data_IF_796715055652
#
_entry.id   IF_796715055652
#
_cell.length_a   1.000
_cell.length_b   1.000
_cell.length_c   1.000
_cell.angle_alpha   90.00
_cell.angle_beta   90.00
_cell.angle_gamma   90.00
#
_symmetry.space_group_name_H-M   'P 1'
#
loop_
_entity.id
_entity.type
_entity.pdbx_description
1 polymer ?
#
# COMPACT_ATOMS: atom_id res chain seq x y z
N UNK A 1 -35.42 6.37 19.74
CA UNK A 1 -35.06 7.90 19.52
C UNK A 1 -36.28 7.63 18.05
N UNK A 2 -37.48 8.23 18.24
CA UNK A 2 -38.25 8.27 16.96
C UNK A 2 -37.78 9.12 15.83
N UNK A 3 -36.73 9.71 15.23
CA UNK A 3 -36.63 10.99 14.27
C UNK A 3 -38.20 11.05 13.81
N UNK A 4 -38.80 12.03 13.84
CA UNK A 4 -39.90 12.92 12.94
C UNK A 4 -39.06 13.61 11.86
N UNK A 5 -39.55 12.90 10.69
CA UNK A 5 -39.29 13.14 8.91
C UNK A 5 -40.40 14.58 8.77
N UNK A 6 -40.23 15.26 8.33
CA UNK A 6 -41.13 16.03 7.61
C UNK A 6 -41.27 16.35 6.74
N UNK A 7 -42.56 16.01 5.80
CA UNK A 7 -42.75 15.99 4.30
C UNK A 7 -43.25 17.28 4.32
N UNK A 8 -42.76 18.53 2.54
CA UNK A 8 -43.52 19.70 2.15
C UNK A 8 -44.17 19.21 1.33
N UNK A 9 -45.26 19.33 1.29
CA UNK A 9 -45.99 19.28 -0.17
C UNK A 9 -45.55 20.47 -1.35
N UNK A 10 -44.91 20.53 -2.23
CA UNK A 10 -45.17 22.66 -3.24
C UNK A 10 -45.89 21.90 -4.47
N UNK A 11 -46.86 22.62 -4.64
CA UNK A 11 -47.67 22.58 -6.17
C UNK A 11 -47.98 21.46 -6.63
N UNK A 12 -49.40 21.32 -7.42
CA UNK A 12 -50.64 20.77 -8.21
C UNK A 12 -49.87 20.08 -9.62
N UNK A 13 -48.65 19.84 -9.68
CA UNK A 13 -48.52 19.05 -11.15
C UNK A 13 -47.31 17.65 -10.86
N UNK A 14 -48.33 16.75 -11.41
CA UNK A 14 -47.77 15.18 -11.23
C UNK A 14 -45.96 14.87 -11.68
N UNK A 15 -45.38 15.72 -12.13
CA UNK A 15 -44.26 16.30 -13.00
C UNK A 15 -43.22 17.12 -12.24
N UNK A 16 -43.61 17.95 -10.96
CA UNK A 16 -42.52 18.40 -10.50
C UNK A 16 -41.43 18.03 -9.70
N UNK A 17 -40.31 18.79 -9.82
CA UNK A 17 -39.35 18.08 -8.83
C UNK A 17 -39.74 17.54 -7.15
N UNK A 18 -40.27 18.75 -6.72
CA UNK A 18 -41.04 18.58 -5.50
C UNK A 18 -41.76 17.05 -5.15
N UNK A 19 -42.45 16.89 -5.98
CA UNK A 19 -43.11 15.22 -5.93
C UNK A 19 -42.21 13.82 -6.47
N UNK A 20 -41.06 14.41 -7.13
CA UNK A 20 -40.10 13.61 -6.81
C UNK A 20 -39.59 13.41 -5.92
N UNK A 21 -39.23 14.39 -5.57
CA UNK A 21 -38.47 14.36 -4.12
C UNK A 21 -39.09 13.97 -2.92
N UNK A 22 -40.61 14.38 -2.50
CA UNK A 22 -41.35 13.98 -2.19
C UNK A 22 -41.64 12.26 -1.42
N UNK A 23 -41.99 11.66 -3.28
CA UNK A 23 -41.57 10.05 -3.22
C UNK A 23 -40.48 8.88 -3.06
N UNK A 24 -39.15 10.37 -3.20
CA UNK A 24 -37.70 9.61 -2.85
C UNK A 24 -37.85 9.29 -1.19
N UNK A 25 -38.22 10.64 -0.69
CA UNK A 25 -38.05 10.98 0.76
C UNK A 25 -38.92 9.61 1.24
N UNK A 26 -40.50 9.70 0.74
CA UNK A 26 -40.97 8.27 1.38
C UNK A 26 -40.49 7.21 1.00
N UNK A 27 -40.32 6.76 0.02
CA UNK A 27 -39.39 5.32 -0.02
C UNK A 27 -38.12 4.70 1.28
N UNK A 28 -37.54 6.37 1.42
CA UNK A 28 -36.37 6.18 2.19
C UNK A 28 -36.59 5.87 3.68
N UNK A 29 -37.68 6.36 3.90
CA UNK A 29 -38.38 6.58 5.40
C UNK A 29 -39.53 5.17 5.50
N UNK A 30 -39.90 4.37 4.16
CA UNK A 30 -40.60 3.26 4.43
C UNK A 30 -39.40 2.27 4.81
N UNK A 31 -37.95 2.17 3.79
CA UNK A 31 -37.10 1.59 3.80
C UNK A 31 -36.38 1.90 5.56
N UNK A 32 -36.55 2.33 6.52
CA UNK A 32 -36.49 2.23 7.75
C UNK A 32 -37.28 2.14 8.35
N UNK A 33 -38.40 1.29 8.28
CA UNK A 33 -39.41 1.32 9.07
C UNK A 33 -40.02 2.53 9.49
N UNK A 34 -39.73 3.85 9.32
CA UNK A 34 -39.87 4.89 10.60
C UNK A 34 -41.72 5.87 10.06
N UNK A 35 -42.01 5.08 9.45
CA UNK A 35 -43.76 5.69 9.13
C UNK A 35 -44.78 4.54 9.22
N UNK A 36 -45.79 5.02 10.39
CA UNK A 36 -47.05 4.83 10.43
C UNK A 36 -47.76 5.89 11.16
N UNK A 37 -48.30 6.03 9.12
CA UNK A 37 -49.76 7.15 9.10
C UNK A 37 -49.33 8.27 9.42
N UNK A 38 -49.24 9.23 8.48
CA UNK A 38 -49.16 11.02 8.48
C UNK A 38 -50.47 11.03 7.57
N UNK A 39 -51.65 11.58 8.20
CA UNK A 39 -52.70 11.95 7.18
C UNK A 39 -52.55 13.57 6.80
N UNK A 40 -52.23 14.27 5.84
CA UNK A 40 -52.07 15.57 5.31
C UNK A 40 -53.97 16.30 5.21
N UNK A 41 -53.59 17.50 5.67
CA UNK A 41 -55.02 18.71 5.49
C UNK A 41 -54.24 19.55 4.84
N UNK A 42 -54.98 20.29 3.76
CA UNK A 42 -54.98 21.88 2.88
C UNK A 42 -54.75 22.75 3.48
N UNK A 43 -53.59 23.39 3.72
CA UNK A 43 -53.72 24.95 4.47
C UNK A 43 -53.41 25.79 3.13
N UNK A 44 -53.75 27.16 3.26
CA UNK A 44 -54.22 28.48 2.42
C UNK A 44 -52.28 28.45 2.16
N UNK A 45 -52.09 29.49 1.22
CA UNK A 45 -50.38 29.39 0.54
C UNK A 45 -49.39 30.23 1.04
N UNK A 46 -49.80 31.12 1.97
CA UNK A 46 -48.76 32.25 1.89
C UNK A 46 -48.15 32.58 3.25
N UNK A 47 -48.46 32.20 4.68
CA UNK A 47 -47.52 32.18 5.65
C UNK A 47 -46.73 30.92 5.81
N UNK A 48 -47.54 29.72 5.07
CA UNK A 48 -46.68 28.47 5.23
C UNK A 48 -44.89 28.67 4.36
N UNK A 49 -45.20 29.22 3.07
CA UNK A 49 -43.72 29.77 2.17
C UNK A 49 -42.32 30.23 3.46
N UNK A 50 -42.97 31.08 4.23
CA UNK A 50 -41.87 31.77 5.32
C UNK A 50 -41.57 31.49 6.23
N UNK A 51 -42.46 29.96 6.87
CA UNK A 51 -41.79 29.28 7.63
C UNK A 51 -41.12 27.46 7.31
N UNK A 52 -41.23 27.66 6.33
CA UNK A 52 -40.67 26.57 5.61
C UNK A 52 -38.85 26.69 4.80
N UNK A 53 -38.93 28.27 4.72
CA UNK A 53 -37.32 28.75 4.11
C UNK A 53 -36.35 29.14 5.27
N UNK A 54 -37.36 29.06 6.70
CA UNK A 54 -36.27 29.26 8.03
C UNK A 54 -36.05 27.68 8.53
N UNK A 55 -37.29 27.17 8.56
CA UNK A 55 -36.69 25.80 8.68
C UNK A 55 -36.02 25.00 8.02
N UNK A 56 -35.87 25.01 6.52
CA UNK A 56 -34.95 24.01 6.01
C UNK A 56 -33.96 24.93 6.36
N UNK A 57 -33.21 26.45 6.39
CA UNK A 57 -32.18 27.01 6.60
C UNK A 57 -31.32 26.38 8.02
N UNK A 58 -32.46 25.99 8.87
CA UNK A 58 -32.51 25.54 10.48
C UNK A 58 -31.93 24.18 10.39
N UNK A 59 -32.62 23.23 9.60
CA UNK A 59 -32.15 21.74 9.32
C UNK A 59 -30.62 21.96 8.49
N UNK A 60 -30.41 22.45 7.67
CA UNK A 60 -29.05 22.72 7.02
C UNK A 60 -27.97 23.15 7.46
N UNK A 61 -28.04 23.77 8.46
CA UNK A 61 -27.60 24.35 9.84
C UNK A 61 -27.15 23.38 10.86
N UNK A 62 -27.73 22.46 10.76
CA UNK A 62 -27.89 21.80 11.82
C UNK A 62 -27.29 20.01 11.23
N UNK A 63 -27.50 19.67 9.95
CA UNK A 63 -26.67 18.78 9.23
C UNK A 63 -25.11 19.29 9.03
N UNK A 64 -25.31 20.20 8.94
CA UNK A 64 -23.65 20.80 9.01
C UNK A 64 -23.04 20.91 10.28
N UNK A 65 -23.76 20.01 11.20
CA UNK A 65 -22.93 20.10 12.53
C UNK A 65 -21.95 18.78 12.24
N UNK A 66 -20.66 18.92 11.49
CA UNK A 66 -19.34 17.80 11.95
C UNK A 66 -19.82 16.39 12.20
N UNK A 67 -20.11 16.06 11.24
CA UNK A 67 -18.76 15.04 11.07
C UNK A 67 -17.57 15.19 11.24
N UNK A 68 -16.80 15.69 11.85
CA UNK A 68 -15.67 15.70 11.49
C UNK A 68 -15.08 14.40 11.82
N UNK A 69 -15.45 13.61 9.85
CA UNK A 69 -14.30 12.84 9.63
C UNK A 69 -13.16 13.31 9.94
N UNK A 70 -11.99 12.95 11.11
CA UNK A 70 -10.83 13.00 10.90
C UNK A 70 -10.22 12.94 9.41
N UNK A 71 -9.86 14.08 8.97
CA UNK A 71 -9.32 13.88 7.54
C UNK A 71 -7.91 13.66 8.14
N UNK A 72 -7.78 12.11 7.46
CA UNK A 72 -6.56 11.06 7.82
C UNK A 72 -5.62 12.25 7.28
N UNK A 73 -4.85 12.82 8.14
CA UNK A 73 -3.56 13.37 7.71
C UNK A 73 -2.82 12.70 6.86
N UNK A 74 -2.65 13.45 4.91
CA UNK A 74 -2.21 12.50 4.06
C UNK A 74 -0.33 12.13 4.80
N UNK A 75 -0.23 10.39 4.54
CA UNK A 75 0.86 9.74 4.74
C UNK A 75 1.54 10.25 3.66
N UNK A 76 3.17 9.95 3.39
CA UNK A 76 4.29 10.12 2.67
C UNK A 76 4.89 8.35 2.03
N UNK A 77 4.38 7.86 1.42
CA UNK A 77 4.85 6.19 1.15
C UNK A 77 6.16 6.61 0.00
N UNK A 78 6.85 5.87 0.64
CA UNK A 78 8.89 5.83 0.17
C UNK A 78 8.62 3.99 -0.59
N UNK A 79 8.18 3.60 -1.95
CA UNK A 79 8.38 2.32 -2.32
C UNK A 79 9.48 1.69 -3.25
N UNK A 80 10.29 0.31 -2.30
CA UNK A 80 11.36 0.06 -2.71
C UNK A 80 11.23 -0.93 -3.12
N UNK A 81 10.96 -1.44 -4.57
CA UNK A 81 11.19 -2.21 -5.48
C UNK A 81 12.21 -3.58 -4.94
N UNK A 82 11.77 -5.13 -5.10
CA UNK A 82 12.74 -5.98 -5.26
C UNK A 82 14.18 -6.24 -6.25
N UNK A 83 14.84 -7.47 -6.13
CA UNK A 83 15.32 -7.71 -7.03
C UNK A 83 14.92 -8.43 -8.65
N UNK A 84 15.66 -8.27 -9.48
CA UNK A 84 14.72 -8.34 -10.89
C UNK A 84 13.64 -7.56 -11.57
N UNK A 85 13.37 -6.63 -10.07
CA UNK A 85 12.18 -5.77 -10.88
C UNK A 85 12.59 -4.23 -10.76
N UNK A 86 11.52 -3.52 -10.85
CA UNK A 86 11.96 -1.78 -11.38
C UNK A 86 10.82 -1.48 -10.65
N UNK A 87 10.50 0.25 -11.02
CA UNK A 87 9.56 1.15 -10.52
C UNK A 87 8.09 0.68 -10.42
N UNK A 88 7.89 -0.05 -12.19
CA UNK A 88 6.77 -0.23 -12.63
C UNK A 88 5.79 -1.49 -11.95
N UNK A 89 6.52 -2.08 -11.06
CA UNK A 89 5.76 -2.76 -10.24
C UNK A 89 4.79 -2.47 -9.31
N UNK A 90 4.90 -1.24 -8.61
CA UNK A 90 4.10 -0.21 -8.05
C UNK A 90 2.93 0.59 -8.57
N UNK A 91 3.06 0.46 -9.85
CA UNK A 91 2.29 1.36 -10.90
C UNK A 91 0.44 1.39 -10.30
N UNK A 92 0.03 0.26 -10.12
CA UNK A 92 -1.33 0.12 -8.99
C UNK A 92 -1.30 0.59 -8.10
N UNK A 93 -0.55 0.08 -7.23
CA UNK A 93 -0.52 0.66 -5.84
C UNK A 93 0.13 2.26 -5.39
N UNK A 94 0.47 2.24 -6.38
CA UNK A 94 0.78 4.07 -6.62
C UNK A 94 -0.48 4.57 -6.65
N UNK A 95 -1.03 4.01 -7.88
CA UNK A 95 -2.25 5.11 -8.38
C UNK A 95 -3.47 4.92 -7.09
N UNK A 96 -3.21 4.43 -6.71
CA UNK A 96 -4.31 3.39 -5.31
C UNK A 96 -4.31 4.46 -4.23
N UNK A 97 -2.76 4.36 -3.42
CA UNK A 97 -2.47 5.42 -2.89
C UNK A 97 -2.55 7.33 -3.15
N UNK A 98 -2.49 7.48 -4.36
CA UNK A 98 -2.25 8.76 -4.60
C UNK A 98 -3.99 8.94 -4.97
N UNK A 99 -5.24 7.68 -5.35
CA UNK A 99 -6.73 8.02 -5.15
C UNK A 99 -7.07 8.39 -4.07
N UNK A 100 -6.55 7.74 -3.13
CA UNK A 100 -6.80 8.14 -1.38
C UNK A 100 -6.41 9.38 -0.76
N UNK A 101 -5.31 10.13 -1.46
CA UNK A 101 -4.95 11.36 -1.12
C UNK A 101 -3.81 11.66 -0.40
N UNK A 102 -2.59 10.20 -0.80
CA UNK A 102 -1.65 10.16 0.12
C UNK A 102 -0.27 10.48 -1.16
N UNK A 103 0.83 11.11 -0.70
CA UNK A 103 1.86 11.15 -1.17
C UNK A 103 2.69 9.94 -1.18
N UNK A 104 3.40 9.77 -2.69
CA UNK A 104 4.19 8.24 -3.13
C UNK A 104 5.23 8.83 -4.18
N UNK A 105 6.19 8.32 -3.70
CA UNK A 105 7.32 8.23 -4.66
C UNK A 105 7.99 6.84 -4.57
N UNK A 106 8.40 6.25 -5.80
CA UNK A 106 8.80 5.14 -6.21
C UNK A 106 10.19 5.35 -6.24
N UNK A 107 10.78 4.58 -6.18
CA UNK A 107 12.35 4.73 -5.92
C UNK A 107 13.06 3.49 -7.05
N UNK A 108 13.81 4.20 -7.67
CA UNK A 108 14.15 3.27 -8.70
C UNK A 108 15.79 2.99 -8.57
N UNK A 109 16.19 1.83 -7.80
CA UNK A 109 17.25 1.39 -7.90
C UNK A 109 18.06 1.35 -8.94
N UNK A 110 19.75 1.88 -8.64
CA UNK A 110 20.47 2.19 -9.39
C UNK A 110 20.88 0.39 -10.16
N UNK A 111 20.75 1.00 -11.37
CA UNK A 111 21.20 -0.71 -12.14
C UNK A 111 19.82 -1.29 -12.61
N UNK A 112 18.64 -0.95 -12.11
CA UNK A 112 17.29 -1.33 -12.27
C UNK A 112 16.85 -0.64 -13.48
N UNK A 113 15.30 -1.06 -14.09
CA UNK A 113 14.68 -0.40 -14.89
C UNK A 113 15.34 0.14 -16.00
N UNK A 114 14.89 1.52 -16.28
CA UNK A 114 15.93 2.57 -17.41
C UNK A 114 17.44 2.87 -16.92
N UNK A 115 17.65 2.72 -15.56
CA UNK A 115 19.00 3.04 -15.08
C UNK A 115 19.97 1.69 -15.62
N UNK A 116 21.44 2.52 -15.78
CA UNK A 116 22.17 1.88 -16.70
C UNK A 116 23.43 1.96 -15.74
N UNK A 117 23.39 2.03 -14.56
CA UNK A 117 24.84 2.20 -13.30
C UNK A 117 25.41 0.78 -13.56
N UNK A 118 26.83 0.95 -13.82
CA UNK A 118 27.97 -0.34 -14.13
C UNK A 118 27.56 -1.40 -12.54
N UNK A 119 27.18 -2.14 -13.06
CA UNK A 119 26.91 -3.23 -12.15
C UNK A 119 28.09 -3.44 -11.12
N UNK A 120 29.32 -3.26 -11.43
CA UNK A 120 30.55 -3.27 -10.77
C UNK A 120 30.81 -2.16 -9.36
N UNK A 121 30.08 -1.24 -10.00
CA UNK A 121 30.35 -0.14 -8.79
C UNK A 121 29.01 0.11 -8.13
N UNK A 122 27.62 -1.41 -7.77
CA UNK A 122 26.66 -1.39 -6.89
C UNK A 122 27.16 -1.85 -5.81
N UNK A 123 26.11 -1.47 -4.96
CA UNK A 123 26.64 -1.84 -3.58
C UNK A 123 25.19 -1.51 -2.75
N UNK A 124 24.92 -2.27 -1.83
CA UNK A 124 23.72 -2.28 -0.46
C UNK A 124 23.35 -0.85 -0.01
N UNK A 125 24.87 -0.32 -0.15
CA UNK A 125 25.14 1.27 0.28
C UNK A 125 24.39 2.13 -1.04
N UNK A 126 24.93 1.64 -2.24
CA UNK A 126 24.79 3.28 -3.52
C UNK A 126 23.14 2.87 -3.51
N UNK A 127 22.36 1.49 -3.25
CA UNK A 127 21.19 1.01 -3.16
C UNK A 127 19.96 2.13 -1.89
N UNK A 128 20.42 2.08 -0.63
CA UNK A 128 20.47 3.11 0.75
C UNK A 128 20.49 4.37 0.63
N UNK A 129 21.68 4.96 -0.83
CA UNK A 129 21.58 6.34 -0.33
C UNK A 129 20.92 7.10 -1.26
N UNK A 130 20.78 6.33 -2.22
CA UNK A 130 19.63 6.52 -3.38
C UNK A 130 17.83 6.59 -2.72
N UNK A 131 17.80 5.70 -1.99
CA UNK A 131 16.39 5.82 -1.08
C UNK A 131 16.56 7.06 -0.35
N UNK A 132 17.44 7.24 0.90
CA UNK A 132 18.10 8.35 1.68
C UNK A 132 17.92 9.79 0.61
N UNK A 133 18.23 9.83 -0.37
CA UNK A 133 18.21 10.93 -1.40
C UNK A 133 16.83 11.37 -1.43
N UNK A 134 15.91 10.46 -1.71
CA UNK A 134 14.58 10.15 -2.79
C UNK A 134 13.56 10.94 -0.69
N UNK A 135 14.38 10.25 -0.06
CA UNK A 135 14.01 11.12 1.43
C UNK A 135 14.23 11.82 2.17
N UNK A 136 15.63 12.57 1.87
CA UNK A 136 16.06 13.99 2.50
C UNK A 136 15.26 15.01 2.47
N UNK A 137 15.06 14.91 0.66
CA UNK A 137 13.88 16.36 0.45
C UNK A 137 12.92 16.46 0.44
N UNK A 138 12.36 15.41 1.72
CA UNK A 138 10.89 15.83 2.60
C UNK A 138 11.42 16.10 3.67
N UNK A 139 10.25 16.98 4.02
CA UNK A 139 10.17 17.28 5.71
C UNK A 139 9.26 16.91 5.94
N UNK A 140 8.37 15.90 6.06
CA UNK A 140 6.95 14.95 6.82
C UNK A 140 8.45 13.44 6.76
N UNK A 141 7.59 13.03 8.27
CA UNK A 141 8.23 11.34 8.10
C UNK A 141 7.55 10.37 6.84
N UNK A 142 8.54 9.63 6.09
CA UNK A 142 7.11 9.24 5.49
C UNK A 142 7.19 7.26 6.40
N UNK A 143 6.24 7.05 5.68
CA UNK A 143 6.37 5.14 5.38
C UNK A 143 7.23 4.72 4.36
N UNK A 144 8.18 3.66 4.91
CA UNK A 144 9.02 3.02 4.09
C UNK A 144 8.96 1.89 3.84
N UNK A 145 8.50 1.38 2.75
CA UNK A 145 8.00 -0.03 2.27
C UNK A 145 8.66 -0.58 1.14
N UNK A 146 9.23 -1.77 1.64
CA UNK A 146 10.52 -2.56 0.94
C UNK A 146 9.75 -3.92 0.78
N UNK A 147 10.34 -4.25 -0.68
CA UNK A 147 9.70 -5.75 -1.05
C UNK A 147 10.80 -6.77 -1.01
N UNK A 148 11.29 -7.74 -0.98
CA UNK A 148 12.21 -9.06 -1.50
C UNK A 148 13.34 -8.24 -1.19
N UNK A 149 14.06 -8.17 -1.60
CA UNK A 149 15.96 -7.56 -1.59
C UNK A 149 15.39 -5.73 -0.96
N UNK A 150 14.41 -5.74 -1.17
CA UNK A 150 14.51 -4.08 -0.59
C UNK A 150 14.03 -3.88 0.55
N UNK A 151 13.87 -5.31 0.96
CA UNK A 151 13.86 -5.25 2.78
C UNK A 151 15.13 -4.92 3.34
N UNK A 152 16.19 -5.38 2.63
CA UNK A 152 17.54 -4.97 3.37
C UNK A 152 17.89 -3.63 2.79
N UNK A 153 17.50 -3.07 1.53
CA UNK A 153 17.57 -1.78 1.69
C UNK A 153 16.75 -0.63 2.68
N UNK A 154 15.20 -1.27 2.76
CA UNK A 154 15.33 -0.22 3.57
C UNK A 154 15.59 -0.28 5.01
N UNK A 155 15.86 -1.44 5.62
CA UNK A 155 17.07 -1.77 6.77
C UNK A 155 17.67 -0.91 7.08
N UNK A 156 18.64 -0.85 6.07
CA UNK A 156 20.28 0.07 6.13
C UNK A 156 19.63 1.50 6.01
N UNK A 157 18.77 1.71 5.25
CA UNK A 157 17.82 3.47 5.49
C UNK A 157 17.79 3.52 6.69
N UNK A 158 17.11 2.92 7.25
CA UNK A 158 16.54 3.06 9.16
C UNK A 158 17.41 3.10 9.50
N UNK A 159 18.46 2.77 9.88
CA UNK A 159 19.74 2.91 10.86
C UNK A 159 20.33 4.11 10.12
N UNK A 160 20.45 4.90 9.08
CA UNK A 160 20.95 5.76 8.54
C UNK A 160 19.85 7.14 8.74
N UNK A 161 19.05 7.20 8.94
CA UNK A 161 17.35 8.06 8.98
C UNK A 161 16.49 7.63 9.74
N UNK A 162 16.57 6.91 11.10
CA UNK A 162 15.48 6.80 11.71
C UNK A 162 14.58 7.88 11.70
N UNK A 163 15.03 8.97 12.32
CA UNK A 163 13.95 10.10 12.55
C UNK A 163 13.14 10.93 11.15
N UNK A 164 13.31 10.01 10.01
CA UNK A 164 12.63 10.47 8.83
C UNK A 164 11.56 9.76 8.59
N UNK A 165 11.48 8.20 9.00
CA UNK A 165 10.62 7.19 9.09
C UNK A 165 9.67 7.04 9.88
N UNK A 166 8.16 6.85 9.85
CA UNK A 166 7.35 6.75 10.74
C UNK A 166 7.11 5.60 11.16
N UNK A 167 6.58 4.38 10.11
CA UNK A 167 7.31 3.11 10.01
C UNK A 167 8.34 2.36 8.67
N UNK A 168 8.74 1.14 9.02
CA UNK A 168 8.79 0.50 8.14
C UNK A 168 7.85 -0.68 7.83
N UNK A 169 7.46 -0.85 5.88
CA UNK A 169 6.61 -1.90 6.12
C UNK A 169 7.57 -2.73 5.18
N UNK A 170 7.59 -3.99 5.51
CA UNK A 170 7.92 -5.41 4.59
C UNK A 170 6.82 -6.22 4.14
N UNK A 171 7.01 -6.58 2.87
CA UNK A 171 6.10 -7.43 2.22
C UNK A 171 6.97 -8.48 1.47
N UNK A 172 6.55 -9.46 1.98
CA UNK A 172 6.99 -10.25 1.12
C UNK A 172 9.03 -10.55 1.43
N UNK A 173 9.87 -9.81 2.33
CA UNK A 173 10.89 -9.21 2.05
C UNK A 173 11.65 -9.69 2.84
N UNK A 174 13.20 -9.62 2.43
CA UNK A 174 14.30 -9.98 3.51
C UNK A 174 14.06 -9.11 4.90
N UNK A 175 14.51 -9.39 6.01
CA UNK A 175 15.02 -8.69 7.40
C UNK A 175 15.67 -9.34 7.49
N UNK A 176 17.01 -8.42 7.73
CA UNK A 176 18.20 -9.11 8.27
C UNK A 176 18.13 -8.63 9.77
N UNK A 177 19.04 -9.58 10.80
CA UNK A 177 19.92 -9.63 11.63
C UNK A 177 20.36 -8.65 11.67
N UNK A 178 21.27 -8.03 12.25
CA UNK A 178 22.51 -7.17 12.26
C UNK A 178 24.21 -8.16 11.90
N UNK A 179 24.65 -7.53 10.92
CA UNK A 179 25.40 -8.28 10.22
C UNK A 179 25.08 -9.33 9.64
N UNK A 180 23.85 -9.88 9.18
CA UNK A 180 24.00 -10.53 7.96
C UNK A 180 23.68 -9.81 6.94
N UNK A 181 24.13 -10.85 5.38
CA UNK A 181 24.15 -10.55 3.90
C UNK A 181 22.51 -10.61 3.86
N UNK A 182 22.04 -10.14 2.44
CA UNK A 182 20.66 -11.43 1.81
C UNK A 182 20.93 -12.92 1.76
N UNK A 183 22.58 -13.14 0.78
CA UNK A 183 22.86 -14.66 0.93
C UNK A 183 22.67 -15.15 1.99
N UNK A 184 23.10 -14.84 3.05
CA UNK A 184 23.00 -15.85 4.59
C UNK A 184 21.62 -16.10 4.96
N UNK A 185 20.51 -15.39 4.56
CA UNK A 185 18.85 -15.77 4.67
C UNK A 185 18.66 -16.46 3.34
N UNK A 186 19.28 -15.99 2.32
CA UNK A 186 18.33 -17.06 1.06
C UNK A 186 19.41 -18.14 1.45
N UNK A 187 20.20 -18.76 1.56
CA UNK A 187 21.09 -19.73 2.00
C UNK A 187 20.38 -20.34 3.02
N UNK A 188 19.84 -20.13 3.95
CA UNK A 188 19.03 -20.59 5.22
C UNK A 188 17.74 -20.92 4.92
N UNK A 189 16.97 -20.66 4.15
CA UNK A 189 15.94 -21.20 3.32
C UNK A 189 15.46 -22.41 2.59
N UNK A 190 15.23 -23.70 3.19
CA UNK A 190 15.48 -24.76 2.42
C UNK A 190 14.10 -24.97 1.24
N UNK A 191 13.31 -23.89 1.58
CA UNK A 191 12.41 -23.92 0.64
C UNK A 191 11.96 -23.71 -0.48
N UNK A 192 12.82 -22.40 -0.24
CA UNK A 192 13.44 -21.64 -1.59
C UNK A 192 13.19 -22.59 -2.75
N UNK A 193 12.61 -21.92 -3.94
CA UNK A 193 12.81 -22.51 -5.52
C UNK A 193 13.78 -21.48 -6.56
N UNK A 194 14.61 -20.43 -5.75
CA UNK A 194 15.17 -19.60 -6.74
C UNK A 194 16.74 -19.76 -6.49
N UNK A 195 17.45 -20.60 -5.43
CA UNK A 195 18.40 -21.01 -5.63
C UNK A 195 18.53 -22.01 -7.12
N UNK A 196 18.13 -22.64 -6.73
CA UNK A 196 18.39 -23.88 -7.94
C UNK A 196 18.19 -23.19 -9.48
N UNK A 197 17.74 -22.25 -9.53
CA UNK A 197 17.32 -21.46 -11.25
C UNK A 197 18.01 -20.07 -11.15
N UNK A 198 18.95 -20.08 -10.14
CA UNK A 198 20.11 -18.68 -10.22
C UNK A 198 21.22 -19.07 -11.53
N UNK A 199 21.44 -18.14 -12.34
CA UNK A 199 22.65 -18.11 -13.28
C UNK A 199 23.50 -17.24 -13.19
N UNK A 200 24.75 -17.33 -12.37
CA UNK A 200 25.87 -16.46 -12.58
C UNK A 200 26.31 -16.19 -14.00
N UNK A 201 26.21 -14.32 -14.01
CA UNK A 201 27.47 -14.05 -14.82
C UNK A 201 28.53 -14.69 -15.58
N UNK A 202 29.46 -14.70 -16.39
CA UNK A 202 30.69 -15.34 -16.06
C UNK A 202 31.86 -14.35 -15.70
N UNK A 203 31.80 -13.39 -15.15
CA UNK A 203 32.29 -12.17 -14.36
C UNK A 203 31.90 -12.44 -12.91
N UNK A 204 30.77 -13.26 -12.48
CA UNK A 204 30.07 -13.17 -11.51
C UNK A 204 29.71 -11.81 -10.93
N UNK A 205 29.03 -10.55 -12.11
CA UNK A 205 28.36 -9.21 -11.31
C UNK A 205 27.32 -9.34 -11.58
N UNK A 206 26.43 -10.22 -11.85
CA UNK A 206 25.32 -10.27 -12.43
C UNK A 206 24.56 -11.93 -11.80
N UNK A 207 23.37 -12.11 -11.92
CA UNK A 207 22.16 -13.08 -11.38
C UNK A 207 21.09 -13.09 -12.29
N UNK A 208 21.38 -13.83 -13.34
CA UNK A 208 20.09 -13.80 -14.16
C UNK A 208 19.10 -15.33 -13.64
N UNK A 209 18.29 -15.07 -13.64
CA UNK A 209 17.10 -16.53 -13.44
C UNK A 209 16.73 -17.35 -14.50
N UNK A 210 16.61 -18.43 -14.45
CA UNK A 210 16.45 -19.70 -15.78
C UNK A 210 15.00 -18.88 -16.66
N UNK A 211 15.19 -18.76 -17.18
CA UNK A 211 14.21 -17.51 -18.10
C UNK A 211 12.74 -18.27 -17.77
N UNK A 212 12.18 -19.50 -18.66
CA UNK A 212 10.84 -20.18 -18.40
C UNK A 212 10.44 -20.41 -16.81
N UNK A 213 11.26 -20.10 -15.59
CA UNK A 213 10.42 -19.89 -14.65
C UNK A 213 10.66 -18.56 -13.41
N UNK A 214 10.70 -17.22 -14.72
CA UNK A 214 10.47 -16.43 -13.95
C UNK A 214 9.05 -15.93 -13.48
N UNK A 215 8.09 -16.35 -14.26
CA UNK A 215 6.77 -16.19 -14.04
C UNK A 215 6.43 -16.80 -12.77
N UNK A 216 6.37 -18.15 -13.09
CA UNK A 216 6.30 -18.86 -12.07
C UNK A 216 6.99 -19.09 -10.69
N UNK A 217 7.97 -18.16 -10.50
CA UNK A 217 8.66 -17.79 -9.26
C UNK A 217 7.94 -16.39 -8.58
N UNK A 218 7.95 -15.46 -9.53
CA UNK A 218 7.53 -14.05 -9.06
C UNK A 218 6.45 -13.80 -8.75
N UNK A 219 5.25 -14.19 -9.93
CA UNK A 219 3.75 -13.97 -10.02
C UNK A 219 3.05 -15.12 -10.78
N UNK A 220 2.89 -16.60 -10.35
CA UNK A 220 2.27 -17.38 -10.27
C UNK A 220 1.05 -17.48 -10.70
N UNK A 221 0.50 -16.73 -9.31
CA UNK A 221 -0.86 -16.22 -9.21
C UNK A 221 -1.20 -14.92 -10.11
N UNK A 222 -0.54 -14.44 -10.63
CA UNK A 222 -0.90 -13.08 -11.78
C UNK A 222 -1.53 -13.46 -12.99
N UNK A 223 -2.30 -12.47 -13.42
CA UNK A 223 -3.06 -12.55 -14.64
C UNK A 223 -1.50 -12.78 -15.74
N UNK A 224 -2.11 -13.63 -17.14
CA UNK A 224 -1.44 -13.47 -18.47
C UNK A 224 -0.96 -11.71 -18.62
N UNK A 225 -1.62 -10.68 -18.46
CA UNK A 225 -1.17 -9.34 -18.96
C UNK A 225 0.07 -9.16 -17.09
N UNK A 226 0.00 -9.83 -16.22
CA UNK A 226 1.20 -9.63 -15.11
C UNK A 226 2.55 -10.28 -15.61
N UNK A 227 1.80 -11.40 -15.88
CA UNK A 227 3.04 -12.10 -16.59
C UNK A 227 3.95 -11.94 -17.65
N UNK A 228 3.23 -10.88 -18.58
CA UNK A 228 3.63 -10.92 -20.14
C UNK A 228 4.89 -9.35 -19.14
N UNK A 229 3.99 -8.24 -18.35
CA UNK A 229 4.76 -6.98 -18.32
C UNK A 229 6.08 -8.07 -17.22
N UNK A 230 6.73 -8.80 -16.56
CA UNK A 230 7.52 -8.87 -15.70
C UNK A 230 8.19 -9.55 -16.06
N UNK A 231 7.99 -10.42 -17.21
CA UNK A 231 9.21 -11.33 -18.35
C UNK A 231 9.43 -10.26 -19.15
N UNK A 232 8.91 -9.56 -20.13
CA UNK A 232 8.89 -8.46 -20.84
C UNK A 232 10.19 -7.20 -19.91
N UNK A 233 9.83 -6.87 -18.54
CA UNK A 233 10.56 -5.40 -18.08
C UNK A 233 12.16 -6.69 -16.99
N UNK A 234 12.01 -7.91 -17.29
CA UNK A 234 12.88 -8.76 -16.75
C UNK A 234 14.27 -8.09 -16.94
N UNK A 235 15.23 -7.88 -16.22
CA UNK A 235 16.83 -7.67 -15.94
C UNK A 235 17.62 -8.64 -15.28
N UNK A 236 18.54 -8.79 -15.29
CA UNK A 236 19.51 -9.59 -14.92
C UNK A 236 19.88 -8.42 -13.51
N UNK A 237 20.46 -8.92 -12.29
CA UNK A 237 20.36 -8.20 -11.18
C UNK A 237 21.66 -8.47 -10.93
N UNK A 238 22.22 -7.25 -10.40
CA UNK A 238 23.49 -7.18 -9.52
C UNK A 238 23.64 -7.74 -8.20
N UNK A 239 24.85 -8.63 -8.50
CA UNK A 239 25.27 -9.48 -7.81
C UNK A 239 25.79 -8.89 -6.51
N UNK A 240 26.79 -8.18 -6.34
CA UNK A 240 27.20 -7.36 -4.87
C UNK A 240 26.60 -7.70 -4.01
N UNK A 241 25.55 -6.65 -4.08
CA UNK A 241 24.77 -6.16 -3.20
C UNK A 241 23.79 -7.00 -2.24
N UNK A 242 23.97 -8.30 -3.18
CA UNK A 242 23.24 -9.55 -2.08
C UNK A 242 24.32 -9.91 -0.96
N UNK A 243 25.62 -9.59 -1.40
CA UNK A 243 26.80 -10.01 -0.17
C UNK A 243 26.77 -9.20 0.51
N UNK A 244 26.07 -8.08 0.40
CA UNK A 244 26.89 -6.97 1.42
C UNK A 244 25.84 -7.07 2.77
N UNK A 245 26.42 -6.93 4.13
CA UNK A 245 26.36 -7.07 5.36
C UNK A 245 25.40 -6.15 5.73
N UNK A 246 24.00 -6.02 5.77
CA UNK A 246 23.69 -4.90 6.79
C UNK A 246 23.99 -4.81 8.53
N UNK A 247 23.97 -3.85 9.48
CA UNK A 247 25.15 -3.52 10.50
C UNK A 247 23.82 -3.01 11.33
N UNK A 248 23.09 -2.52 12.10
CA UNK A 248 22.21 -1.67 12.79
C UNK A 248 22.47 -1.60 14.11
N UNK A 249 21.98 -0.43 15.00
CA UNK A 249 21.49 -0.16 16.16
C UNK A 249 20.26 -0.31 16.99
N UNK A 250 20.11 -0.55 18.03
CA UNK A 250 19.08 -0.13 18.78
C UNK A 250 17.84 1.29 18.43
N UNK A 251 19.09 2.38 18.24
CA UNK A 251 18.81 3.66 17.94
C UNK A 251 18.40 3.71 17.05
N UNK A 252 19.10 3.34 15.98
CA UNK A 252 19.10 3.62 14.71
C UNK A 252 17.76 2.81 14.30
N UNK A 253 17.80 1.67 13.19
CA UNK A 253 16.46 0.34 12.86
C UNK A 253 15.72 0.23 13.88
N UNK A 254 16.66 0.11 15.49
CA UNK A 254 15.69 -0.59 16.46
C UNK A 254 14.72 0.44 16.58
N UNK A 255 14.91 1.25 16.74
CA UNK A 255 14.17 2.70 17.39
C UNK A 255 12.65 2.75 16.50
N UNK A 256 12.68 1.91 14.53
CA UNK A 256 11.53 2.56 14.29
C UNK A 256 10.83 1.65 14.27
N UNK A 257 9.20 1.81 14.03
CA UNK A 257 8.40 0.98 14.20
C UNK A 257 8.18 -0.03 12.66
N UNK A 258 7.85 -1.30 13.02
CA UNK A 258 8.02 -2.04 11.96
C UNK A 258 6.52 -3.44 11.86
N UNK A 259 6.50 -3.06 10.41
CA UNK A 259 5.28 -4.16 9.94
C UNK A 259 5.50 -4.81 9.05
N UNK A 260 5.27 -6.47 8.68
CA UNK A 260 5.69 -7.06 7.96
C UNK A 260 3.91 -7.72 7.53
N UNK A 261 4.08 -7.69 6.38
CA UNK A 261 3.22 -8.37 5.41
C UNK A 261 3.87 -9.13 4.56
N UNK A 262 3.12 -10.84 5.36
CA UNK A 262 3.57 -12.19 4.61
C UNK A 262 2.95 -12.24 3.20
N UNK A 263 3.80 -13.11 2.71
CA UNK A 263 3.19 -14.30 1.83
C UNK A 263 2.91 -15.56 1.51
N UNK A 264 1.59 -15.60 1.31
CA UNK A 264 1.57 -17.39 2.03
C UNK A 264 1.96 -18.24 0.91
N UNK A 265 1.80 -18.21 -0.04
CA UNK A 265 1.85 -18.74 -1.06
C UNK A 265 3.83 -18.44 -2.09
N UNK A 266 4.46 -17.55 -1.31
CA UNK A 266 5.99 -17.05 -1.90
C UNK A 266 7.10 -18.69 -1.94
N UNK A 267 7.34 -18.73 -2.95
CA UNK A 267 8.42 -19.72 -3.16
C UNK A 267 9.64 -18.91 -3.56
N UNK A 268 9.90 -17.89 -2.98
CA UNK A 268 11.07 -17.27 -3.35
C UNK A 268 11.73 -16.83 -2.12
N UNK A 269 10.64 -16.29 -0.94
CA UNK A 269 11.40 -16.57 0.35
C UNK A 269 10.34 -17.53 0.72
N UNK A 270 10.49 -18.14 1.40
CA UNK A 270 9.31 -19.42 1.86
C UNK A 270 8.66 -18.70 3.03
N UNK A 271 7.27 -18.73 3.18
CA UNK A 271 6.46 -18.77 4.73
C UNK A 271 7.53 -18.99 5.81
N UNK A 272 8.05 -19.79 5.81
CA UNK A 272 9.29 -20.45 6.75
C UNK A 272 9.82 -19.83 7.26
N UNK A 273 10.66 -19.19 6.09
CA UNK A 273 12.12 -18.46 6.22
C UNK A 273 11.18 -16.99 6.61
N UNK A 274 9.99 -16.19 5.95
CA UNK A 274 9.53 -15.30 6.55
C UNK A 274 9.35 -15.02 8.27
N UNK A 275 8.45 -16.47 8.73
CA UNK A 275 8.14 -15.95 10.03
C UNK A 275 9.64 -16.18 10.96
N UNK A 276 10.68 -17.03 10.40
CA UNK A 276 11.99 -17.03 10.84
C UNK A 276 12.41 -15.47 11.17
N UNK A 277 12.33 -14.58 9.99
CA UNK A 277 12.74 -13.22 10.26
C UNK A 277 11.86 -12.53 11.17
N UNK A 278 10.56 -12.76 11.19
CA UNK A 278 9.56 -11.52 11.42
C UNK A 278 9.77 -12.06 13.54
N UNK A 279 10.23 -13.53 13.75
CA UNK A 279 10.51 -13.60 15.03
C UNK A 279 12.05 -13.32 15.50
N UNK A 280 12.66 -13.13 15.06
CA UNK A 280 13.95 -12.82 15.14
C UNK A 280 13.56 -11.48 15.52
N UNK A 281 13.42 -10.86 14.26
CA UNK A 281 13.39 -8.97 14.84
C UNK A 281 11.79 -8.43 15.81
N UNK A 282 11.11 -9.57 16.15
CA UNK A 282 10.42 -8.98 17.00
C UNK A 282 8.97 -8.25 16.57
N UNK A 283 9.21 -8.47 15.27
CA UNK A 283 7.83 -7.79 14.73
C UNK A 283 6.64 -8.43 15.25
N UNK A 284 5.69 -7.61 15.77
CA UNK A 284 4.33 -8.12 16.37
C UNK A 284 2.99 -7.87 15.62
N UNK A 285 3.28 -6.77 14.78
CA UNK A 285 2.32 -6.61 13.72
C UNK A 285 2.73 -7.19 12.53
N UNK A 286 1.71 -7.90 11.85
CA UNK A 286 1.73 -8.97 11.04
C UNK A 286 0.40 -8.78 10.06
N UNK A 287 0.60 -8.88 9.06
CA UNK A 287 -0.40 -9.06 8.10
C UNK A 287 -0.02 -10.36 7.67
N UNK A 288 -1.46 -11.00 6.61
CA UNK A 288 -0.99 -12.15 5.49
C UNK A 288 -2.09 -11.87 4.18
N UNK A 289 -1.28 -12.47 3.15
CA UNK A 289 -1.56 -12.30 2.46
C UNK A 289 -1.73 -13.46 1.71
N UNK A 290 -2.90 -14.05 0.92
CA UNK A 290 -2.68 -15.51 -0.09
C UNK A 290 -2.08 -15.53 -1.47
N UNK A 291 -1.10 -14.93 -1.76
CA UNK A 291 -0.45 -14.51 -2.83
C UNK A 291 0.82 -15.19 -3.24
N UNK A 292 1.60 -15.50 -4.40
CA UNK A 292 2.76 -15.63 -4.43
C UNK A 292 3.80 -14.42 -4.15
N UNK A 293 5.04 -14.51 -4.10
CA UNK A 293 6.39 -13.50 -4.57
C UNK A 293 5.99 -11.85 -4.22
N UNK A 294 4.87 -11.40 -5.62
CA UNK A 294 4.80 -10.28 -5.92
C UNK A 294 3.23 -9.75 -5.56
N UNK A 295 2.79 -9.43 -4.45
CA UNK A 295 1.48 -9.37 -4.33
C UNK A 295 0.73 -8.04 -5.08
N UNK A 296 1.76 -6.46 -4.74
CA UNK A 296 1.10 -6.06 -5.34
C UNK A 296 0.86 -5.77 -7.10
N UNK A 297 1.39 -6.65 -7.73
CA UNK A 297 1.07 -7.18 -9.03
C UNK A 297 -0.82 -7.76 -8.99
N UNK A 298 -0.52 -9.28 -8.32
CA UNK A 298 -1.26 -9.91 -8.33
C UNK A 298 -2.67 -9.45 -7.73
N UNK A 299 -2.64 -8.41 -6.68
CA UNK A 299 -3.65 -8.33 -5.70
C UNK A 299 -3.41 -6.87 -5.02
N UNK A 300 -3.46 -5.80 -6.29
CA UNK A 300 -2.56 -4.27 -6.14
C UNK A 300 -3.59 -3.56 -4.81
N UNK A 301 -5.23 -4.13 -4.79
CA UNK A 301 -5.96 -3.68 -4.06
C UNK A 301 -6.09 -4.05 -2.63
N UNK A 302 -6.03 -5.21 -2.72
CA UNK A 302 -5.22 -5.57 -1.08
C UNK A 302 -4.06 -5.11 -0.89
N UNK A 303 -2.77 -5.38 -1.11
CA UNK A 303 -1.57 -4.14 -0.49
C UNK A 303 -1.60 -2.82 -0.53
N UNK A 304 -2.38 -1.84 -0.81
CA UNK A 304 -2.52 -0.46 -1.14
C UNK A 304 -3.78 -0.41 0.17
N UNK A 305 -4.75 -1.47 0.22
CA UNK A 305 -5.73 -0.82 1.31
C UNK A 305 -4.56 -1.36 2.78
N UNK A 306 -4.08 -2.27 2.58
CA UNK A 306 -3.28 -2.80 4.17
C UNK A 306 -2.21 -1.48 4.05
N UNK A 307 -1.42 -1.02 3.10
CA UNK A 307 -0.81 -0.09 3.62
C UNK A 307 -1.38 1.35 3.82
N UNK A 308 -2.69 1.26 3.63
CA UNK A 308 -3.25 2.58 3.91
C UNK A 308 -4.20 2.82 5.09
N UNK A 309 -4.40 1.11 5.46
CA UNK A 309 -4.32 0.99 7.19
C UNK A 309 -3.26 1.08 8.29
N UNK A 310 -2.15 0.98 7.30
CA UNK A 310 -0.46 0.70 8.24
C UNK A 310 -0.21 2.21 8.75
N UNK A 311 -0.90 2.81 7.53
CA UNK A 311 -0.28 4.31 7.90
C UNK A 311 -1.16 5.18 8.71
N UNK A 312 -2.34 4.93 8.89
CA UNK A 312 -3.04 5.33 10.09
C UNK A 312 -2.24 5.10 11.53
#
# INVERSE_FOLDING_TARGET
MTKNILFIPAHSSENSFNNALLTACQKGAESTGAINHIKIKKMKNSVLSMLTAVFALLTFASYAKNDNIPIATPNTYVLVHGAWQAPYVWDVVRTNLLNKGNKVIVVELPGHGADNTATYTLSLDVYRDKVIEAISKLNEKVVLVGHSMGGMVITAVAEKIPAKISKLVYIGAFLPASGQALTDLAFSDPDSKLGPLLIPSADQLTLDVKRDSLTWLFINDGTQADKKKVFSKYRAEPAIPFTNKVTFTKEGFGAVSKVYIKTLQDIVISPGLQDRMIASAGITTVYEVNTSHSPFLSQPKVVSDLLIKIGQ
#
